data_IF_423407936162
#
_entry.id   IF_423407936162
#
_cell.length_a   1.000
_cell.length_b   1.000
_cell.length_c   1.000
_cell.angle_alpha   90.00
_cell.angle_beta   90.00
_cell.angle_gamma   90.00
#
_symmetry.space_group_name_H-M   'P 1'
#
loop_
_entity.id
_entity.type
_entity.pdbx_description
1 polymer ?
#
# COMPACT_ATOMS: atom_id res chain seq x y z
N UNK A 1 4.24 14.56 -6.23
CA UNK A 1 3.60 13.49 -6.40
C UNK A 1 2.56 12.59 -5.86
N UNK A 2 1.20 11.99 -6.66
CA UNK A 2 0.06 11.68 -6.19
C UNK A 2 0.64 10.02 -6.01
N UNK A 3 0.55 9.72 -5.29
CA UNK A 3 -0.36 7.70 -5.53
C UNK A 3 -1.36 7.51 -5.20
N UNK A 4 -2.07 6.45 -5.48
CA UNK A 4 -3.03 5.38 -5.19
C UNK A 4 -2.66 4.62 -3.90
N UNK A 5 -3.75 4.19 -3.52
CA UNK A 5 -3.90 3.65 -1.93
C UNK A 5 -2.59 2.06 -2.74
N UNK A 6 -2.99 1.55 -3.77
CA UNK A 6 -2.35 0.39 -4.34
C UNK A 6 -1.28 0.62 -4.17
N UNK A 7 -0.24 1.42 -4.82
CA UNK A 7 0.85 1.99 -5.28
C UNK A 7 1.46 2.24 -3.24
N UNK A 8 0.96 3.04 -2.66
CA UNK A 8 1.25 3.32 -1.55
C UNK A 8 1.68 1.88 -0.64
N UNK A 9 0.60 0.68 -0.69
CA UNK A 9 1.18 -0.33 -0.27
C UNK A 9 1.66 -0.95 -1.08
N UNK A 10 2.08 -1.43 -2.07
CA UNK A 10 3.73 -1.66 -2.52
C UNK A 10 4.95 -1.26 -2.28
N UNK A 11 4.97 0.15 -1.92
CA UNK A 11 6.27 0.94 -1.67
C UNK A 11 5.88 0.43 -0.09
N UNK A 12 5.05 0.42 0.56
CA UNK A 12 5.29 -0.38 2.15
C UNK A 12 5.65 -1.53 2.46
N UNK A 13 5.19 -2.43 1.15
CA UNK A 13 6.17 -3.13 0.86
C UNK A 13 7.78 -3.54 0.72
N UNK A 14 7.69 -2.85 -0.32
CA UNK A 14 9.08 -3.39 -1.32
C UNK A 14 10.01 -1.82 -0.98
N UNK A 15 9.26 -1.02 -0.87
CA UNK A 15 10.71 0.48 -0.67
C UNK A 15 11.39 0.73 0.58
N UNK A 16 12.71 1.06 0.70
CA UNK A 16 13.66 0.87 1.93
C UNK A 16 14.10 2.65 1.71
N UNK A 17 14.94 2.93 2.84
CA UNK A 17 15.08 3.95 3.35
C UNK A 17 16.29 4.64 1.80
N UNK A 18 16.93 4.16 1.30
CA UNK A 18 17.52 4.19 -0.28
C UNK A 18 17.16 4.27 -1.32
N UNK A 19 16.25 5.41 -2.14
CA UNK A 19 15.91 5.76 -3.23
C UNK A 19 16.35 4.27 -4.60
N UNK A 20 17.93 4.86 -4.66
CA UNK A 20 18.22 3.95 -5.80
C UNK A 20 17.78 2.29 -5.87
N UNK A 21 17.70 1.57 -4.58
CA UNK A 21 17.58 0.46 -4.41
C UNK A 21 16.18 0.17 -3.98
N UNK A 22 15.31 1.47 -3.81
CA UNK A 22 13.54 1.20 -4.12
C UNK A 22 13.50 1.63 -5.27
N UNK A 23 13.91 2.00 -6.03
CA UNK A 23 13.89 2.03 -7.92
C UNK A 23 13.83 0.75 -8.09
N UNK A 24 15.40 0.05 -8.24
CA UNK A 24 16.36 -0.85 -8.45
C UNK A 24 14.85 -2.35 -8.17
N UNK A 25 14.65 -2.17 -7.24
CA UNK A 25 13.59 -3.53 -6.36
C UNK A 25 12.21 -3.49 -7.12
N UNK A 26 11.85 -2.10 -7.59
CA UNK A 26 10.37 -2.11 -8.40
C UNK A 26 10.69 -2.52 -9.87
N UNK A 27 12.01 -2.03 -10.37
CA UNK A 27 11.93 -2.83 -11.60
C UNK A 27 12.38 -4.23 -11.22
N UNK A 28 13.25 -4.72 -10.80
CA UNK A 28 13.27 -5.97 -10.77
C UNK A 28 12.07 -6.78 -10.51
N UNK A 29 11.05 -6.26 -9.19
CA UNK A 29 9.60 -6.90 -9.14
C UNK A 29 9.04 -6.71 -10.54
N UNK A 30 8.82 -5.85 -11.28
CA UNK A 30 8.61 -5.94 -12.67
C UNK A 30 8.92 -6.59 -13.72
N UNK A 31 10.82 -7.16 -13.28
CA UNK A 31 10.30 -8.45 -14.77
C UNK A 31 10.01 -9.44 -14.46
N UNK A 32 10.09 -9.65 -12.64
CA UNK A 32 9.12 -11.23 -11.89
C UNK A 32 7.56 -10.99 -12.63
N UNK A 33 6.90 -10.28 -12.60
CA UNK A 33 5.75 -10.41 -12.52
C UNK A 33 5.07 -11.08 -13.74
N UNK A 34 4.62 -12.08 -13.76
CA UNK A 34 3.55 -12.70 -14.92
C UNK A 34 2.31 -12.04 -15.73
N UNK A 35 1.49 -11.13 -14.75
CA UNK A 35 0.49 -10.50 -15.11
C UNK A 35 0.95 -9.40 -15.63
N UNK A 36 0.55 -8.87 -17.27
CA UNK A 36 0.70 -8.17 -17.64
C UNK A 36 0.13 -6.32 -17.37
N UNK A 37 -0.75 -6.70 -16.85
CA UNK A 37 -1.36 -5.25 -15.97
C UNK A 37 -0.71 -5.29 -15.07
N UNK A 38 -0.38 -5.82 -13.96
CA UNK A 38 0.30 -5.49 -13.10
C UNK A 38 1.52 -5.02 -13.00
N UNK A 39 2.38 -5.63 -14.52
CA UNK A 39 3.48 -5.55 -14.80
C UNK A 39 3.47 -3.96 -15.26
N UNK A 40 2.65 -3.75 -15.98
CA UNK A 40 2.24 -2.21 -16.11
C UNK A 40 2.32 -1.37 -15.17
N UNK A 41 1.38 -1.49 -14.75
CA UNK A 41 1.25 -0.98 -12.96
C UNK A 41 2.82 -0.71 -12.32
N UNK A 42 3.44 -1.46 -12.03
CA UNK A 42 4.82 -1.42 -11.33
C UNK A 42 5.91 -0.82 -12.25
N UNK A 43 6.08 -1.06 -13.34
CA UNK A 43 6.89 -0.54 -14.12
C UNK A 43 6.49 1.40 -14.22
N UNK A 44 5.06 1.67 -14.02
CA UNK A 44 4.75 3.14 -14.30
C UNK A 44 4.71 3.49 -12.30
N UNK A 45 5.13 2.93 -11.46
CA UNK A 45 5.69 3.21 -9.95
C UNK A 45 6.80 3.66 -10.02
N UNK A 46 7.89 2.70 -10.62
CA UNK A 46 9.36 2.39 -10.84
C UNK A 46 9.45 3.94 -11.77
N UNK A 47 9.10 4.23 -12.59
CA UNK A 47 9.17 5.61 -13.48
C UNK A 47 8.84 6.86 -12.50
N UNK A 48 7.70 7.01 -11.84
CA UNK A 48 7.62 7.88 -11.23
C UNK A 48 8.46 7.65 -9.93
N UNK A 49 8.64 6.69 -8.98
CA UNK A 49 9.72 7.18 -8.41
C UNK A 49 10.99 7.73 -8.94
N UNK A 50 11.48 6.92 -9.98
CA UNK A 50 12.48 7.60 -10.99
C UNK A 50 12.60 9.29 -11.17
N UNK A 51 11.09 9.91 -11.57
CA UNK A 51 11.71 10.93 -12.27
C UNK A 51 10.34 12.30 -11.36
N UNK A 52 9.60 11.59 -10.57
CA UNK A 52 8.96 13.03 -9.86
C UNK A 52 9.48 13.09 -8.31
N UNK A 53 10.72 12.26 -7.88
CA UNK A 53 11.19 11.88 -6.50
C UNK A 53 12.40 12.43 -6.89
N UNK A 54 13.40 13.42 -6.22
CA UNK A 54 14.66 13.98 -6.26
C UNK A 54 15.04 13.01 -5.21
N UNK A 55 15.90 12.62 -5.28
CA UNK A 55 17.11 11.67 -4.25
C UNK A 55 17.08 12.90 -2.98
N UNK A 56 17.13 14.03 -3.11
CA UNK A 56 17.15 14.81 -1.54
C UNK A 56 16.09 14.53 -0.37
N UNK A 57 15.17 14.40 -1.71
CA UNK A 57 13.77 14.39 -0.53
C UNK A 57 13.11 12.94 -0.47
N UNK A 58 13.97 12.28 -1.20
CA UNK A 58 13.41 10.80 -0.52
C UNK A 58 13.83 10.23 0.55
N UNK A 59 14.07 10.42 1.95
CA UNK A 59 14.13 10.21 2.76
C UNK A 59 13.09 10.68 3.53
N UNK A 60 12.26 11.81 3.59
CA UNK A 60 11.28 12.86 4.01
C UNK A 60 10.06 12.13 3.02
N UNK A 61 10.27 11.45 2.11
CA UNK A 61 8.62 10.98 1.86
C UNK A 61 9.08 9.20 2.05
N UNK A 62 9.71 8.79 2.37
CA UNK A 62 9.75 7.62 2.78
C UNK A 62 9.60 7.07 4.22
N UNK A 63 9.74 8.30 4.78
CA UNK A 63 9.50 8.48 6.19
C UNK A 63 7.82 9.35 6.76
N UNK A 64 7.65 9.73 5.72
CA UNK A 64 6.13 9.94 5.62
C UNK A 64 4.82 9.18 5.19
N UNK A 65 5.34 8.24 3.91
CA UNK A 65 4.50 7.42 3.43
C UNK A 65 4.41 6.00 4.24
N UNK A 66 5.57 5.91 5.50
CA UNK A 66 5.62 4.68 6.43
C UNK A 66 4.63 5.13 7.77
N UNK A 67 5.38 6.36 8.26
CA UNK A 67 3.94 6.86 9.17
C UNK A 67 1.89 7.17 8.61
N UNK A 68 2.15 7.32 7.44
CA UNK A 68 0.66 7.36 6.54
C UNK A 68 0.01 5.99 6.80
N UNK A 69 0.94 4.92 6.14
CA UNK A 69 0.37 3.69 5.92
C UNK A 69 0.30 2.58 7.41
N UNK A 70 1.09 3.11 8.37
CA UNK A 70 1.16 2.46 9.12
C UNK A 70 -0.11 2.81 10.15
N UNK A 71 -0.79 4.42 10.31
CA UNK A 71 -2.00 4.57 10.25
C UNK A 71 -3.39 4.37 9.86
N UNK A 72 -3.59 3.70 8.23
CA UNK A 72 -4.00 3.20 7.29
C UNK A 72 -3.85 1.82 8.03
N UNK A 73 -3.37 0.92 8.59
CA UNK A 73 -3.30 -0.42 8.83
C UNK A 73 -3.84 -0.56 10.48
N UNK A 74 -3.80 0.54 11.03
CA UNK A 74 -4.07 0.45 12.47
C UNK A 74 -5.41 0.69 12.19
N UNK A 75 -6.16 1.81 11.70
CA UNK A 75 -7.04 2.29 11.47
C UNK A 75 -7.82 0.81 10.87
N UNK A 76 -7.51 0.20 9.47
CA UNK A 76 -7.98 -1.08 9.03
C UNK A 76 -8.11 -2.01 10.23
N UNK A 77 -7.12 -2.33 11.02
CA UNK A 77 -7.17 -3.07 12.11
C UNK A 77 -8.43 -2.62 12.93
N UNK A 78 -8.36 -1.64 13.28
CA UNK A 78 -9.61 -1.21 14.59
C UNK A 78 -11.02 -1.34 13.91
N UNK A 79 -11.56 -0.91 12.78
CA UNK A 79 -12.56 -0.82 11.86
C UNK A 79 -13.05 -2.79 11.74
N UNK A 80 -11.82 -3.28 11.30
CA UNK A 80 -12.24 -4.79 11.84
C UNK A 80 -12.82 -5.28 12.76
N UNK A 81 -12.26 -5.31 13.66
CA UNK A 81 -11.96 -5.59 15.70
C UNK A 81 -13.48 -5.04 15.63
N UNK A 82 -13.94 -3.60 15.12
CA UNK A 82 -15.17 -2.78 15.51
C UNK A 82 -16.05 -4.06 15.13
N UNK A 83 -17.00 -4.40 13.82
CA UNK A 83 -17.14 -5.19 12.70
C UNK A 83 -17.33 -6.40 13.44
N UNK A 84 -16.20 -6.93 13.95
CA UNK A 84 -16.46 -8.34 14.23
C UNK A 84 -16.96 -8.40 15.46
N UNK A 85 -17.34 -7.26 16.43
CA UNK A 85 -17.29 -7.00 18.33
C UNK A 85 -19.39 -6.79 17.87
N UNK A 86 -19.37 -6.34 16.02
CA UNK A 86 -20.78 -5.86 16.31
C UNK A 86 -21.87 -6.59 15.48
N UNK A 87 -21.28 -7.31 15.13
CA UNK A 87 -21.87 -8.81 14.89
C UNK A 87 -22.06 -9.78 15.86
N UNK A 88 -23.28 -8.86 16.27
CA UNK A 88 -24.43 -9.47 17.48
C UNK A 88 -25.67 -9.91 16.49
N UNK A 89 -25.50 -10.81 16.66
CA UNK A 89 -27.05 -11.97 16.12
C UNK A 89 -28.23 -11.08 15.61
N UNK A 90 -27.95 -10.82 14.82
CA UNK A 90 -29.34 -10.43 14.02
C UNK A 90 -30.18 -11.83 13.74
N UNK A 91 -29.77 -12.79 13.63
CA UNK A 91 -30.53 -13.91 13.33
C UNK A 91 -31.34 -14.72 14.62
N UNK A 92 -31.77 -13.62 15.53
CA UNK A 92 -33.16 -14.16 16.99
C UNK A 92 -33.92 -13.63 16.61
N UNK A 93 -34.70 -12.98 15.78
CA UNK A 93 -36.25 -12.52 15.67
C UNK A 93 -36.73 -12.95 14.24
N UNK A 94 -36.74 -13.88 13.66
CA UNK A 94 -37.65 -14.62 12.56
C UNK A 94 -37.50 -16.27 12.75
N UNK A 95 -38.82 -16.17 14.14
CA UNK A 95 -39.04 -17.54 14.32
C UNK A 95 -40.74 -16.67 15.62
N UNK A 96 -41.58 -16.16 15.21
CA UNK A 96 -42.76 -15.89 16.32
C UNK A 96 -43.91 -15.48 15.66
N UNK A 97 -44.81 -16.47 15.20
CA UNK A 97 -46.13 -16.75 14.87
C UNK A 97 -46.46 -16.53 13.45
#
# INVERSE_FOLDING_TARGET
MKLSIREKKMLYAFACPNHHNTVTRLKWLTALTVDPQAKHRMLELARKMETEIAESWYTGFYHKLRAEMDEYYCAKRRMRLVKENTEYEEDLYEEAV
#
